data_IF_296524225016
#
_entry.id   IF_296524225016
#
_cell.length_a   1.000
_cell.length_b   1.000
_cell.length_c   1.000
_cell.angle_alpha   90.00
_cell.angle_beta   90.00
_cell.angle_gamma   90.00
#
_symmetry.space_group_name_H-M   'P 1'
#
loop_
_entity.id
_entity.type
_entity.pdbx_description
1 polymer ?
#
# COMPACT_ATOMS: atom_id res chain seq x y z
N UNK A 1 -2.68 -15.78 -10.83
CA UNK A 1 -3.70 -14.70 -12.17
C UNK A 1 -3.35 -13.25 -11.40
N UNK A 2 -3.75 -12.14 -11.92
CA UNK A 2 -3.25 -10.90 -11.74
C UNK A 2 -4.95 -10.62 -10.91
N UNK A 3 -4.62 -10.11 -9.26
CA UNK A 3 -5.65 -9.63 -8.91
C UNK A 3 -6.27 -8.10 -9.80
N UNK A 4 -7.48 -8.27 -10.51
CA UNK A 4 -7.55 -6.92 -11.16
C UNK A 4 -8.39 -6.18 -10.48
N UNK A 5 -9.17 -6.77 -9.08
CA UNK A 5 -9.72 -5.87 -8.91
C UNK A 5 -8.85 -4.77 -7.70
N UNK A 6 -8.06 -5.08 -7.42
CA UNK A 6 -6.93 -4.89 -6.91
C UNK A 6 -6.32 -3.53 -7.63
N UNK A 7 -5.60 -3.82 -8.91
CA UNK A 7 -5.76 -2.90 -10.10
C UNK A 7 -5.94 -1.79 -10.01
N UNK A 8 -7.31 -2.12 -10.23
CA UNK A 8 -8.45 -0.88 -10.03
C UNK A 8 -8.41 -0.10 -9.22
N UNK A 9 -8.39 -0.47 -8.20
CA UNK A 9 -8.58 -0.03 -6.67
C UNK A 9 -6.83 0.68 -6.22
N UNK A 10 -5.97 0.32 -7.30
CA UNK A 10 -4.39 1.51 -7.30
C UNK A 10 -4.69 2.51 -8.29
N UNK A 11 -5.49 2.27 -9.34
CA UNK A 11 -5.52 3.20 -10.33
C UNK A 11 -6.43 4.34 -10.64
N UNK A 12 -7.69 4.19 -9.25
CA UNK A 12 -7.96 5.37 -8.36
C UNK A 12 -7.34 5.93 -7.36
N UNK A 13 -6.02 5.49 -7.18
CA UNK A 13 -5.65 6.02 -5.56
C UNK A 13 -4.93 7.37 -5.81
N UNK A 14 -5.37 7.90 -5.64
CA UNK A 14 -4.68 9.88 -5.32
C UNK A 14 -3.37 10.31 -5.51
N UNK A 15 -2.10 8.52 -5.26
CA UNK A 15 -1.01 8.69 -4.91
C UNK A 15 -0.18 8.44 -6.79
N UNK A 16 -0.93 6.97 -6.64
CA UNK A 16 0.05 6.01 -7.56
C UNK A 16 -1.17 5.69 -8.74
N UNK A 17 -2.18 6.10 -8.97
CA UNK A 17 -3.31 5.68 -10.07
C UNK A 17 -2.62 6.49 -11.52
N UNK A 18 -1.96 7.64 -11.33
CA UNK A 18 -1.40 7.86 -12.66
C UNK A 18 -0.09 6.99 -13.03
N UNK A 19 0.07 6.01 -12.51
CA UNK A 19 1.07 5.32 -12.94
C UNK A 19 0.58 4.58 -14.37
N UNK A 20 1.05 3.77 -15.19
CA UNK A 20 1.20 3.06 -16.20
C UNK A 20 0.28 2.12 -15.85
N UNK A 21 -0.40 1.23 -16.46
CA UNK A 21 -1.47 0.22 -16.25
C UNK A 21 -0.32 -0.96 -15.57
N UNK A 22 0.80 -1.33 -16.65
CA UNK A 22 1.53 -2.13 -16.18
C UNK A 22 2.12 -1.81 -14.93
N UNK A 23 2.58 -1.33 -14.68
CA UNK A 23 3.22 -0.37 -13.46
C UNK A 23 2.32 -0.70 -12.34
N UNK A 24 0.79 -0.79 -12.65
CA UNK A 24 0.28 -0.94 -11.41
C UNK A 24 0.06 -2.49 -11.18
N UNK A 25 0.45 -3.11 -12.70
CA UNK A 25 -0.10 -4.65 -12.45
C UNK A 25 1.39 -4.87 -11.84
N UNK A 26 2.55 -4.74 -12.14
CA UNK A 26 3.47 -5.20 -11.74
C UNK A 26 3.51 -4.67 -9.97
N UNK A 27 3.20 -3.74 -9.40
CA UNK A 27 2.90 -3.77 -8.44
C UNK A 27 1.99 -4.41 -7.37
N UNK A 28 0.87 -4.91 -8.11
CA UNK A 28 0.43 -6.11 -7.79
C UNK A 28 0.81 -7.36 -7.49
N UNK A 29 1.56 -7.91 -8.41
CA UNK A 29 2.34 -9.34 -8.57
C UNK A 29 3.57 -9.54 -7.79
N UNK A 30 4.61 -8.07 -7.55
CA UNK A 30 5.36 -8.00 -6.67
C UNK A 30 4.90 -7.64 -5.12
N UNK A 31 3.75 -7.06 -4.98
CA UNK A 31 3.68 -6.15 -3.26
C UNK A 31 2.65 -7.92 -3.04
N UNK A 32 2.47 -7.08 -1.45
CA UNK A 32 1.29 -7.90 -0.60
C UNK A 32 0.04 -7.08 -0.20
N UNK A 33 -0.47 -7.57 -0.67
CA UNK A 33 -1.87 -7.22 0.77
C UNK A 33 -1.71 -7.43 2.10
N UNK A 34 -1.74 -6.34 2.57
CA UNK A 34 -1.80 -6.17 3.80
C UNK A 34 -3.30 -5.67 4.66
N UNK A 35 -3.46 -6.00 5.70
CA UNK A 35 -5.04 -5.67 6.66
C UNK A 35 -4.26 -5.94 8.00
N UNK A 36 -4.83 -4.33 8.66
CA UNK A 36 -4.40 -3.90 9.46
C UNK A 36 -5.64 -3.82 10.66
N UNK A 37 -5.45 -4.15 11.88
CA UNK A 37 -6.44 -3.88 12.70
C UNK A 37 -6.29 -2.62 13.61
N UNK A 38 -7.49 -2.10 14.23
CA UNK A 38 -7.34 -0.83 14.69
C UNK A 38 -6.41 -0.70 15.56
N UNK A 39 -5.50 0.44 16.11
CA UNK A 39 -4.49 0.37 17.15
C UNK A 39 -2.79 -0.82 16.93
N UNK A 40 -3.23 -1.49 15.83
CA UNK A 40 -2.08 -2.07 15.68
C UNK A 40 -1.22 -1.36 15.01
N UNK A 41 0.28 -1.39 15.63
CA UNK A 41 1.22 -0.53 15.14
C UNK A 41 2.46 -1.89 13.97
N UNK A 42 1.95 -0.66 12.84
CA UNK A 42 2.75 -1.22 11.62
C UNK A 42 4.25 -0.94 11.49
N UNK A 43 4.87 -0.09 12.25
CA UNK A 43 6.26 0.32 12.56
C UNK A 43 6.42 0.89 13.94
N UNK A 44 7.46 0.78 14.27
CA UNK A 44 8.19 1.53 15.24
C UNK A 44 8.91 2.21 14.83
N UNK A 45 9.58 3.57 15.80
CA UNK A 45 11.05 4.13 15.36
C UNK A 45 12.48 3.06 15.39
N UNK A 46 13.22 3.57 14.95
CA UNK A 46 14.42 2.73 14.55
C UNK A 46 14.31 1.13 14.24
N UNK A 47 13.13 0.86 13.30
CA UNK A 47 12.76 -0.15 11.93
C UNK A 47 13.38 0.43 10.90
N UNK A 48 14.04 -0.13 10.04
CA UNK A 48 14.30 -0.48 8.76
C UNK A 48 13.62 -0.84 7.87
N UNK A 49 13.03 0.33 7.40
CA UNK A 49 11.96 0.13 6.78
C UNK A 49 12.23 0.36 4.93
N UNK A 50 12.50 -0.44 4.40
CA UNK A 50 13.09 -0.98 2.80
C UNK A 50 11.58 -1.07 1.72
N UNK A 51 10.84 -0.62 2.77
CA UNK A 51 9.60 -0.96 0.97
C UNK A 51 8.55 0.47 1.74
N UNK A 52 7.74 0.26 0.07
CA UNK A 52 6.43 1.37 -0.16
C UNK A 52 5.18 0.33 0.31
N UNK A 53 4.15 1.38 0.97
CA UNK A 53 3.14 1.07 1.77
C UNK A 53 1.93 1.95 1.45
N UNK A 54 0.99 1.20 0.34
CA UNK A 54 0.25 2.11 -0.34
C UNK A 54 -1.20 1.83 0.86
N UNK A 55 -2.01 3.31 1.18
CA UNK A 55 -3.24 2.44 1.88
C UNK A 55 -4.03 2.29 1.13
N UNK A 56 -4.52 1.58 0.83
CA UNK A 56 -5.86 1.42 0.15
C UNK A 56 -7.45 1.37 0.52
N UNK A 57 -7.04 1.57 1.68
CA UNK A 57 -8.67 2.01 2.87
C UNK A 57 -8.10 2.07 4.03
N UNK A 58 -8.98 2.82 4.70
CA UNK A 58 -8.86 3.33 5.79
C UNK A 58 -7.70 4.72 6.25
N UNK A 59 -7.03 4.56 7.25
CA UNK A 59 -5.91 5.90 7.86
C UNK A 59 -4.87 5.27 8.18
N UNK A 60 -3.66 5.82 8.61
CA UNK A 60 -2.65 5.59 9.37
C UNK A 60 -1.80 6.44 10.23
N UNK A 61 -1.82 6.15 11.15
CA UNK A 61 -1.17 7.90 12.04
C UNK A 61 0.30 7.61 12.63
N UNK A 62 1.01 8.90 11.80
CA UNK A 62 2.04 8.30 12.28
C UNK A 62 2.37 9.60 13.31
N UNK A 63 3.35 9.34 14.30
CA UNK A 63 3.66 9.33 15.73
C UNK A 63 4.93 9.49 15.69
N UNK A 64 5.42 10.83 16.11
CA UNK A 64 7.33 10.74 16.71
C UNK A 64 7.01 11.76 17.83
N UNK A 65 7.73 11.27 18.55
CA UNK A 65 8.33 11.71 19.83
C UNK A 65 9.14 12.85 19.98
#
# INVERSE_FOLDING_TARGET
MIDAALVERLARHQTVGAAPRDQLEWLVSHGRLRRLAAGEVMFKTGDSIDSLFVVLSGHLSIRVD
#
